data_IF_731856165794
#
_entry.id   IF_731856165794
#
_cell.length_a   1.000
_cell.length_b   1.000
_cell.length_c   1.000
_cell.angle_alpha   90.00
_cell.angle_beta   90.00
_cell.angle_gamma   90.00
#
_symmetry.space_group_name_H-M   'P 1'
#
loop_
_entity.id
_entity.type
_entity.pdbx_description
1 polymer ?
#
# COMPACT_ATOMS: atom_id res chain seq x y z
N UNK A 1 1.61 13.74 -15.68
CA UNK A 1 1.66 13.06 -14.64
C UNK A 1 1.08 11.51 -14.16
N UNK A 2 0.18 11.19 -15.18
CA UNK A 2 0.49 9.65 -15.37
C UNK A 2 1.36 8.98 -15.05
N UNK A 3 2.76 9.43 -16.32
CA UNK A 3 3.79 8.91 -16.78
C UNK A 3 4.51 9.00 -15.89
N UNK A 4 4.59 10.24 -14.55
CA UNK A 4 5.01 9.77 -13.70
C UNK A 4 5.38 8.88 -12.73
N UNK A 5 3.58 8.91 -12.10
CA UNK A 5 3.40 7.70 -11.13
C UNK A 5 3.54 5.95 -11.81
N UNK A 6 3.50 5.89 -13.19
CA UNK A 6 3.86 4.63 -13.69
C UNK A 6 4.94 4.31 -13.47
N UNK A 7 6.13 5.22 -13.69
CA UNK A 7 7.41 5.12 -13.99
C UNK A 7 7.68 4.86 -12.39
N UNK A 8 6.91 5.55 -11.10
CA UNK A 8 7.74 5.35 -9.80
C UNK A 8 6.96 3.71 -9.64
N UNK A 9 5.90 3.57 -9.99
CA UNK A 9 5.27 2.39 -9.47
C UNK A 9 5.41 0.99 -10.13
N UNK A 10 5.54 1.24 -11.35
CA UNK A 10 6.36 0.14 -12.34
C UNK A 10 6.67 -1.16 -12.27
N UNK A 11 6.79 -2.06 -12.11
CA UNK A 11 7.58 -3.59 -12.00
C UNK A 11 8.01 -3.60 -10.43
N UNK A 12 7.34 -2.34 -9.07
CA UNK A 12 7.59 -2.59 -7.98
C UNK A 12 6.85 -3.04 -7.39
N UNK A 13 7.26 -3.74 -6.46
CA UNK A 13 6.27 -4.79 -5.48
C UNK A 13 5.82 -3.21 -4.21
N UNK A 14 4.18 -2.98 -4.25
CA UNK A 14 3.62 -2.18 -3.50
C UNK A 14 3.09 -2.78 -2.29
N UNK A 15 3.28 -1.81 -0.94
CA UNK A 15 2.23 -2.28 -0.05
C UNK A 15 1.27 -1.05 0.03
N UNK A 16 0.01 -1.50 0.35
CA UNK A 16 -0.73 -0.36 0.94
C UNK A 16 -0.41 -0.20 2.81
N UNK A 17 -0.17 1.02 3.01
CA UNK A 17 -0.39 0.70 4.64
C UNK A 17 -1.59 1.56 5.05
N UNK A 18 -2.65 1.09 5.49
CA UNK A 18 -3.74 1.54 6.11
C UNK A 18 -5.18 1.49 5.01
N UNK A 19 -5.74 0.56 5.38
CA UNK A 19 -7.30 0.22 4.50
C UNK A 19 -8.21 1.09 4.88
N UNK A 20 -8.57 2.08 4.87
CA UNK A 20 -9.52 2.95 5.37
C UNK A 20 -10.22 3.22 3.86
N UNK A 21 -10.32 4.23 3.92
CA UNK A 21 -10.96 5.20 2.57
C UNK A 21 -9.78 5.07 1.66
N UNK A 22 -8.85 6.24 2.08
CA UNK A 22 -7.43 6.33 1.13
C UNK A 22 -7.17 5.21 0.74
N UNK A 23 -6.76 4.07 1.56
CA UNK A 23 -5.92 2.69 0.82
C UNK A 23 -6.97 2.28 -0.23
N UNK A 24 -8.28 2.19 0.09
CA UNK A 24 -9.40 1.58 -0.75
C UNK A 24 -9.50 2.23 -2.20
N UNK A 25 -9.23 3.84 -2.25
CA UNK A 25 -8.40 4.35 -3.06
C UNK A 25 -7.73 3.86 -3.89
N UNK A 26 -6.82 3.75 -2.94
CA UNK A 26 -5.61 3.65 -3.43
C UNK A 26 -5.13 2.43 -4.44
N UNK A 27 -6.03 1.09 -3.59
CA UNK A 27 -6.13 0.13 -4.43
C UNK A 27 -6.79 -0.07 -5.49
N UNK A 28 -8.00 0.90 -5.84
CA UNK A 28 -8.87 0.48 -7.01
C UNK A 28 -8.17 1.17 -8.40
N UNK A 29 -7.16 2.19 -8.07
CA UNK A 29 -6.83 2.97 -9.17
C UNK A 29 -4.97 2.27 -9.46
N UNK A 30 -4.67 1.22 -8.80
CA UNK A 30 -4.02 0.08 -9.04
C UNK A 30 -4.33 -1.28 -10.15
N UNK A 31 -5.56 -1.10 -9.85
CA UNK A 31 -6.15 -2.18 -10.00
C UNK A 31 -6.57 -2.20 -11.89
N UNK A 32 -6.87 -0.88 -11.58
CA UNK A 32 -7.17 0.27 -13.14
C UNK A 32 -5.69 0.22 -13.75
N UNK A 33 -5.41 0.83 -13.60
CA UNK A 33 -3.94 1.35 -13.88
C UNK A 33 -2.82 0.42 -14.36
N UNK A 34 -2.69 -0.88 -13.60
CA UNK A 34 -1.52 -1.50 -12.66
C UNK A 34 -2.03 -2.92 -12.17
N UNK A 35 -2.92 -3.62 -13.37
CA UNK A 35 -3.38 -4.70 -12.55
C UNK A 35 -2.87 -5.81 -12.89
N UNK A 36 -1.55 -5.65 -13.12
CA UNK A 36 -0.46 -6.92 -12.67
C UNK A 36 0.59 -6.47 -11.71
N UNK A 37 0.56 -5.22 -11.03
CA UNK A 37 1.33 -5.15 -9.48
C UNK A 37 1.06 -5.90 -8.49
N UNK A 38 1.98 -6.34 -8.14
CA UNK A 38 2.10 -7.04 -6.76
C UNK A 38 1.50 -6.29 -5.83
N UNK A 39 0.96 -6.23 -5.25
CA UNK A 39 0.19 -5.56 -4.26
C UNK A 39 -0.32 -6.07 -2.49
N UNK A 40 0.23 -5.48 -1.76
CA UNK A 40 -0.25 -6.13 -0.41
C UNK A 40 -0.96 -5.14 0.43
N UNK A 41 -1.68 -5.41 1.41
CA UNK A 41 -2.65 -4.31 2.08
C UNK A 41 -2.51 -4.76 3.55
N UNK A 42 -2.23 -3.78 3.95
CA UNK A 42 -1.53 -3.71 5.54
C UNK A 42 -2.35 -2.75 6.59
N UNK A 43 -3.55 -3.53 7.38
CA UNK A 43 -4.46 -2.73 8.27
C UNK A 43 -4.05 -2.93 9.61
N UNK A 44 -4.15 -2.36 10.76
CA UNK A 44 -3.88 -3.07 12.12
C UNK A 44 -5.39 -4.03 12.35
N UNK A 45 -6.32 -3.24 11.97
CA UNK A 45 -8.02 -4.06 11.94
C UNK A 45 -8.20 -4.93 11.00
N UNK A 46 -8.13 -6.10 11.24
CA UNK A 46 -8.29 -7.43 10.16
C UNK A 46 -10.23 -7.17 9.29
N UNK A 47 -11.19 -6.03 10.27
CA UNK A 47 -12.02 -6.30 10.02
C UNK A 47 -11.99 -5.43 8.35
N UNK A 48 -10.73 -4.66 8.53
CA UNK A 48 -10.70 -3.58 6.86
C UNK A 48 -10.70 -4.62 5.99
N UNK A 49 -10.94 -5.83 5.87
CA UNK A 49 -10.47 -6.25 4.58
C UNK A 49 -11.79 -7.25 4.73
N UNK A 50 -12.84 -6.50 4.68
CA UNK A 50 -14.45 -7.76 4.51
C UNK A 50 -14.38 -8.09 3.17
N UNK A 51 -14.32 -7.25 2.42
CA UNK A 51 -14.56 -7.10 0.65
C UNK A 51 -13.03 -6.73 0.02
N UNK A 52 -12.63 -7.73 0.34
CA UNK A 52 -11.38 -8.06 -0.34
C UNK A 52 -11.02 -9.28 -1.33
N UNK A 53 -10.60 -9.42 -2.04
CA UNK A 53 -9.97 -10.93 -2.27
C UNK A 53 -9.11 -10.97 -1.86
N UNK A 54 -9.06 -12.35 -0.87
CA UNK A 54 -7.84 -12.62 -0.43
C UNK A 54 -6.72 -13.48 -0.95
N UNK A 55 -7.61 -14.28 -2.05
CA UNK A 55 -6.62 -14.57 -2.80
C UNK A 55 -6.02 -13.74 -3.61
N UNK A 56 -5.77 -12.68 -3.87
CA UNK A 56 -5.37 -12.15 -5.01
C UNK A 56 -4.16 -11.04 -4.18
N UNK A 57 -4.72 -10.82 -3.05
CA UNK A 57 -3.51 -10.00 -2.20
C UNK A 57 -3.09 -10.21 -1.00
N UNK A 58 -2.07 -10.40 -0.47
CA UNK A 58 -1.17 -10.35 0.89
C UNK A 58 -2.17 -9.66 1.54
N UNK A 59 -2.38 -9.97 3.11
CA UNK A 59 -2.98 -9.17 3.87
C UNK A 59 -2.27 -9.23 5.12
N UNK A 60 -2.29 -8.29 5.60
CA UNK A 60 -1.52 -8.23 7.04
C UNK A 60 -2.22 -7.41 7.66
N UNK A 61 -2.73 -7.64 9.20
CA UNK A 61 -3.55 -7.27 10.33
C UNK A 61 -2.45 -7.40 11.18
N UNK A 62 -3.40 -6.70 13.07
CA UNK A 62 -2.36 -7.15 14.15
C UNK A 62 -1.77 -6.36 14.01
N UNK A 63 -0.93 -6.55 15.78
CA UNK A 63 0.45 -5.56 15.87
C UNK A 63 1.14 -5.15 15.07
N UNK A 64 1.39 -6.35 14.42
CA UNK A 64 3.25 -6.48 13.42
C UNK A 64 2.51 -6.37 11.70
N UNK A 65 1.39 -5.60 11.81
CA UNK A 65 0.75 -5.47 10.29
C UNK A 65 1.88 -4.60 9.60
N UNK A 66 3.18 -3.65 10.60
CA UNK A 66 3.91 -3.20 9.41
C UNK A 66 5.00 -3.70 8.92
N UNK A 67 5.26 -5.06 9.88
CA UNK A 67 6.43 -5.66 9.39
C UNK A 67 6.76 -5.63 8.18
N UNK A 68 5.88 -6.29 7.53
CA UNK A 68 5.99 -6.58 5.78
C UNK A 68 6.99 -5.45 5.36
N UNK A 69 6.43 -4.48 5.60
CA UNK A 69 6.87 -3.20 4.67
C UNK A 69 8.15 -3.67 4.18
N UNK A 70 9.12 -4.50 4.63
CA UNK A 70 10.61 -4.82 4.82
C UNK A 70 10.74 -5.52 2.93
N UNK A 71 9.69 -6.03 2.80
CA UNK A 71 9.27 -7.13 1.80
C UNK A 71 8.78 -6.00 0.46
N UNK A 72 8.95 -5.24 0.38
CA UNK A 72 7.82 -4.20 -0.59
C UNK A 72 9.00 -3.71 -1.09
N UNK A 73 9.01 -2.85 -2.60
CA UNK A 73 9.54 -2.01 -2.91
C UNK A 73 9.32 -0.53 -2.28
N UNK A 74 7.63 -0.18 -2.46
CA UNK A 74 7.34 0.89 -1.76
C UNK A 74 6.10 0.93 -1.02
N UNK A 75 5.62 1.67 -0.12
CA UNK A 75 4.67 1.77 0.87
C UNK A 75 4.03 3.03 0.46
N UNK A 76 2.76 2.80 0.42
CA UNK A 76 1.52 4.06 0.27
C UNK A 76 1.07 4.16 1.45
N UNK A 77 1.54 5.20 2.35
CA UNK A 77 0.58 4.84 3.50
C UNK A 77 -0.97 6.21 3.60
N UNK A 78 -1.39 5.53 4.50
CA UNK A 78 -2.60 6.58 4.65
C UNK A 78 -1.63 7.89 5.48
N UNK A 79 -2.62 8.71 6.37
CA UNK A 79 -2.30 9.95 6.90
C UNK A 79 -2.24 9.66 8.79
N UNK A 80 -3.20 8.00 8.64
CA UNK A 80 -2.87 8.24 10.21
C UNK A 80 -2.01 7.47 10.72
N UNK A 81 -0.54 7.05 9.73
CA UNK A 81 0.03 5.94 10.12
C UNK A 81 1.46 7.15 10.00
N UNK A 82 2.12 7.02 10.99
CA UNK A 82 3.44 7.63 11.44
C UNK A 82 4.41 6.72 10.54
N UNK A 83 5.18 7.34 9.69
CA UNK A 83 6.51 7.32 8.99
C UNK A 83 7.41 6.44 9.87
N UNK A 84 7.40 7.38 11.56
CA UNK A 84 8.76 5.88 12.44
C UNK A 84 7.98 4.79 12.80
N UNK A 85 7.09 4.27 12.42
CA UNK A 85 5.87 3.21 12.79
C UNK A 85 6.79 2.12 11.36
N UNK A 86 6.82 2.73 10.20
CA UNK A 86 7.36 1.54 9.04
C UNK A 86 8.70 1.51 9.03
N UNK A 87 9.56 0.61 9.14
CA UNK A 87 10.86 0.79 9.51
C UNK A 87 11.75 0.44 8.12
N UNK A 88 11.78 1.11 7.36
CA UNK A 88 12.30 1.08 6.02
C UNK A 88 12.82 2.34 5.82
N UNK A 89 13.71 2.22 4.64
CA UNK A 89 14.15 3.90 4.25
C UNK A 89 12.69 4.73 3.76
N UNK A 90 13.04 5.78 4.21
CA UNK A 90 11.99 6.71 3.72
C UNK A 90 11.85 7.29 2.43
N UNK A 91 13.27 6.70 1.48
CA UNK A 91 12.56 7.09 0.08
C UNK A 91 11.45 6.01 -0.15
N UNK A 92 11.18 4.89 0.25
CA UNK A 92 10.41 3.90 0.13
C UNK A 92 8.62 4.04 0.50
N UNK A 93 8.89 5.49 1.06
CA UNK A 93 7.24 5.67 1.74
C UNK A 93 6.92 7.27 1.01
N UNK A 94 5.79 6.71 0.41
CA UNK A 94 5.04 7.50 -0.12
C UNK A 94 3.40 7.86 0.43
N UNK A 95 2.33 8.58 -0.27
CA UNK A 95 1.47 8.70 0.40
C UNK A 95 0.35 9.00 -0.97
N UNK A 96 -1.05 9.06 -0.89
CA UNK A 96 -1.84 9.32 -2.01
C UNK A 96 -1.54 10.71 -2.66
N UNK A 97 -1.44 11.55 -1.60
CA UNK A 97 -1.05 13.01 -1.57
C UNK A 97 0.36 13.22 -2.81
N UNK A 98 0.83 12.49 -1.89
CA UNK A 98 2.56 12.91 -2.49
C UNK A 98 2.60 12.09 -4.05
N UNK A 99 2.22 10.82 -4.26
CA UNK A 99 1.90 10.68 -5.41
C UNK A 99 1.02 11.30 -6.03
N UNK A 100 0.15 11.74 -6.05
CA UNK A 100 -0.76 11.91 -7.26
C UNK A 100 -0.67 13.63 -6.76
#
# INVERSE_FOLDING_TARGET
>A
MLDSIFRRLRGKKILIAGFGREGQSTLRFLQKFLPNAVVGIADKNESAFQNIDKERYKLYSGDDYLNAASDYDIVIKTPGISVKDIQIDFSKITSQTDLF
#
